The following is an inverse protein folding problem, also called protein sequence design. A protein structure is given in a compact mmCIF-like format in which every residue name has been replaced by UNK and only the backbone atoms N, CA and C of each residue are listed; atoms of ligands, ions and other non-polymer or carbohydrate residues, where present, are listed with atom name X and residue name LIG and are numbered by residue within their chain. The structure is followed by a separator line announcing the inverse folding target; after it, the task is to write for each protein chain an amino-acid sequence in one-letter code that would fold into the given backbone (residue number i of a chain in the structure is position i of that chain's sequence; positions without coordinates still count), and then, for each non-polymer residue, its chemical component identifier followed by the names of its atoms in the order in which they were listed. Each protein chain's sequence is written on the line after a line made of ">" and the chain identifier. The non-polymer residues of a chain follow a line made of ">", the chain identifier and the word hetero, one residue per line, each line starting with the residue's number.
data_IF_532287109099
#
_entry.id   IF_532287109099
#
_cell.length_a   1.000
_cell.length_b   1.000
_cell.length_c   1.000
_cell.angle_alpha   90.00
_cell.angle_beta   90.00
_cell.angle_gamma   90.00
#
_symmetry.space_group_name_H-M   'P 1'
#
loop_
_entity.id
_entity.type
_entity.pdbx_description
1 polymer ?
#
# COMPACT_ATOMS: atom_id res chain seq x y z
N UNK A 1 -59.97 -1.98 16.16
CA UNK A 1 -60.09 -0.44 16.99
C UNK A 1 -59.41 0.01 16.16
N UNK A 2 -59.57 1.38 15.42
CA UNK A 2 -59.03 1.61 14.60
C UNK A 2 -57.67 2.94 15.21
N UNK A 3 -56.65 3.34 14.50
CA UNK A 3 -56.27 4.47 14.73
C UNK A 3 -54.73 4.66 13.55
N UNK A 4 -54.37 4.20 11.85
CA UNK A 4 -53.93 4.84 10.86
C UNK A 4 -53.38 6.55 11.27
N UNK A 5 -52.32 7.38 11.00
CA UNK A 5 -52.20 8.53 11.07
C UNK A 5 -51.38 8.38 9.82
N UNK A 6 -52.14 8.93 8.81
CA UNK A 6 -51.51 9.97 7.48
C UNK A 6 -50.84 11.42 7.36
N UNK A 7 -49.81 11.54 7.45
CA UNK A 7 -49.72 12.74 7.18
C UNK A 7 -49.19 13.25 5.55
N UNK A 8 -49.61 14.37 5.61
CA UNK A 8 -49.77 14.42 4.04
C UNK A 8 -49.26 16.25 3.75
N UNK A 9 -49.01 16.45 2.93
CA UNK A 9 -48.33 17.98 2.65
C UNK A 9 -47.33 18.67 3.00
N UNK A 10 -46.37 19.43 2.39
CA UNK A 10 -46.92 20.17 1.03
C UNK A 10 -45.96 20.80 0.32
N UNK A 11 -46.37 21.11 -1.06
CA UNK A 11 -45.22 21.63 -1.91
C UNK A 11 -44.95 22.83 -1.95
N UNK A 12 -43.86 23.25 -2.44
CA UNK A 12 -43.41 24.86 -3.02
C UNK A 12 -42.82 24.93 -4.02
N UNK A 13 -43.20 25.28 -4.90
CA UNK A 13 -42.31 25.99 -6.05
C UNK A 13 -42.30 27.33 -5.79
N UNK A 14 -41.07 27.52 -5.75
CA UNK A 14 -40.64 29.20 -6.55
C UNK A 14 -39.75 29.08 -7.57
N UNK A 15 -40.06 29.80 -9.24
CA UNK A 15 -39.89 30.27 -9.80
C UNK A 15 -40.12 31.86 -9.98
N UNK A 16 -39.10 32.87 -10.23
CA UNK A 16 -39.33 34.09 -10.78
C UNK A 16 -37.74 34.64 -11.24
N UNK A 17 -37.64 34.31 -12.06
CA UNK A 17 -37.22 35.54 -13.38
C UNK A 17 -36.21 36.41 -13.45
N UNK A 18 -35.59 37.02 -14.25
CA UNK A 18 -34.75 37.78 -14.43
C UNK A 18 -33.40 38.37 -15.67
N UNK A 19 -34.41 38.38 -17.27
CA UNK A 19 -33.77 38.29 -18.52
C UNK A 19 -33.10 39.50 -18.13
N UNK A 20 -31.74 39.53 -19.08
CA UNK A 20 -31.80 40.26 -20.10
C UNK A 20 -30.37 40.05 -21.48
N UNK A 21 -31.32 39.80 -22.66
CA UNK A 21 -30.05 39.62 -23.41
C UNK A 21 -29.79 41.18 -23.52
N UNK A 22 -28.47 41.13 -24.59
CA UNK A 22 -28.27 41.67 -25.59
C UNK A 22 -26.88 41.56 -26.46
N UNK A 23 -27.20 41.37 -27.98
CA UNK A 23 -26.05 41.37 -28.59
C UNK A 23 -24.85 42.07 -28.83
N UNK A 24 -23.94 41.43 -29.46
CA UNK A 24 -23.41 42.05 -30.25
C UNK A 24 -21.71 41.54 -30.67
N UNK A 25 -21.75 41.57 -31.98
CA UNK A 25 -20.31 40.50 -32.64
C UNK A 25 -19.25 42.02 -31.87
N UNK A 26 -17.54 41.46 -32.61
CA UNK A 26 -16.68 42.63 -32.54
C UNK A 26 -15.45 41.94 -32.27
N UNK A 27 -14.92 41.81 -33.60
CA UNK A 27 -13.65 40.74 -33.90
C UNK A 27 -11.92 41.66 -33.21
N UNK A 28 -11.45 41.03 -32.28
CA UNK A 28 -10.57 41.37 -31.63
C UNK A 28 -9.34 40.24 -31.14
N UNK A 29 -8.52 40.29 -31.52
CA UNK A 29 -7.04 39.87 -31.14
C UNK A 29 -6.95 39.64 -29.42
N UNK A 30 -6.90 38.33 -29.38
CA UNK A 30 -6.40 37.69 -27.80
C UNK A 30 -4.90 38.41 -27.59
N UNK A 31 -5.39 39.25 -26.24
CA UNK A 31 -4.30 40.27 -25.94
C UNK A 31 -2.94 39.16 -24.58
N UNK A 32 -2.03 39.78 -24.34
CA UNK A 32 -0.67 39.12 -24.70
C UNK A 32 -0.39 38.91 -22.79
N UNK A 33 -1.40 39.37 -22.06
CA UNK A 33 -1.66 39.12 -20.45
C UNK A 33 -2.49 38.14 -20.26
N UNK A 34 -2.98 37.50 -20.78
CA UNK A 34 -3.60 36.25 -19.86
C UNK A 34 -2.42 34.83 -19.65
N UNK A 35 -0.61 34.90 -20.56
CA UNK A 35 0.41 34.07 -20.06
C UNK A 35 1.08 34.53 -18.85
N UNK A 36 1.12 35.43 -18.20
CA UNK A 36 1.79 35.78 -16.69
C UNK A 36 1.42 35.67 -15.56
N UNK A 37 0.52 34.93 -15.25
CA UNK A 37 -0.54 34.19 -14.11
C UNK A 37 -0.29 33.15 -14.30
N UNK A 38 0.56 32.21 -14.37
CA UNK A 38 1.15 30.59 -14.46
C UNK A 38 2.13 30.38 -13.65
N UNK A 39 3.16 31.35 -13.03
CA UNK A 39 4.49 30.98 -12.71
C UNK A 39 4.28 31.36 -10.87
N UNK A 40 4.35 30.98 -10.67
CA UNK A 40 4.58 30.35 -9.10
C UNK A 40 4.30 28.94 -8.93
N UNK A 41 4.93 27.71 -9.41
CA UNK A 41 5.26 26.28 -8.97
C UNK A 41 6.54 25.76 -8.77
N UNK A 42 6.83 25.64 -7.75
CA UNK A 42 7.38 25.04 -7.11
C UNK A 42 8.62 24.24 -8.20
N UNK A 43 9.66 24.42 -8.58
CA UNK A 43 10.45 23.13 -9.01
C UNK A 43 11.12 22.08 -8.73
N UNK A 44 10.14 20.85 -8.23
CA UNK A 44 10.13 19.61 -7.53
C UNK A 44 9.54 18.29 -8.26
N UNK A 45 8.77 18.50 -8.89
CA UNK A 45 7.78 17.22 -9.82
C UNK A 45 8.25 17.13 -11.32
N UNK A 46 9.34 16.62 -11.58
CA UNK A 46 9.54 16.33 -12.87
C UNK A 46 10.24 14.53 -12.50
N UNK A 47 9.63 13.73 -13.14
CA UNK A 47 9.93 12.36 -13.44
C UNK A 47 9.35 11.07 -12.12
N UNK A 48 8.42 11.10 -11.89
CA UNK A 48 7.75 9.95 -11.51
C UNK A 48 7.40 8.96 -12.57
N UNK A 49 8.40 7.80 -13.18
CA UNK A 49 7.35 6.95 -14.12
C UNK A 49 6.32 6.37 -13.06
N UNK A 50 4.92 6.70 -14.30
CA UNK A 50 4.01 5.68 -13.56
C UNK A 50 4.61 4.34 -13.43
N UNK A 51 4.40 3.75 -12.40
CA UNK A 51 4.73 2.52 -12.02
C UNK A 51 4.07 1.31 -13.20
N UNK A 52 5.56 0.67 -13.37
CA UNK A 52 5.37 -0.12 -14.82
C UNK A 52 4.23 -1.18 -14.45
N UNK A 53 3.47 -1.44 -15.66
CA UNK A 53 2.61 -2.91 -14.88
C UNK A 53 3.73 -4.32 -14.67
N UNK A 54 3.84 -4.98 -13.77
CA UNK A 54 4.74 -5.99 -13.24
C UNK A 54 4.21 -7.03 -14.13
N UNK A 55 5.10 -7.25 -15.33
CA UNK A 55 5.22 -8.78 -15.33
C UNK A 55 5.53 -9.62 -14.68
N UNK A 56 4.47 -11.03 -14.70
CA UNK A 56 4.16 -11.65 -13.60
C UNK A 56 5.27 -12.88 -13.98
N UNK A 57 6.44 -12.95 -15.15
CA UNK A 57 6.96 -14.00 -15.60
C UNK A 57 8.70 -13.42 -15.01
N UNK A 58 8.56 -12.22 -15.24
CA UNK A 58 10.37 -11.31 -14.34
C UNK A 58 9.65 -11.41 -13.26
N UNK A 59 8.87 -10.77 -12.47
CA UNK A 59 8.71 -11.13 -11.02
C UNK A 59 8.82 -12.66 -10.53
N UNK A 60 8.12 -14.06 -11.08
CA UNK A 60 8.74 -14.78 -10.76
C UNK A 60 10.33 -15.58 -11.04
N UNK A 61 10.93 -15.09 -11.97
CA UNK A 61 12.13 -15.36 -12.69
C UNK A 61 13.14 -14.41 -11.46
N UNK A 62 12.61 -13.77 -10.73
CA UNK A 62 13.42 -12.87 -9.53
C UNK A 62 13.30 -13.89 -8.15
N UNK A 63 12.29 -14.54 -8.03
CA UNK A 63 12.53 -15.76 -7.17
C UNK A 63 13.01 -17.24 -7.72
N UNK A 64 13.75 -16.85 -8.89
CA UNK A 64 14.16 -18.04 -9.29
C UNK A 64 13.45 -19.39 -9.26
N UNK A 65 13.66 -20.61 -8.45
CA UNK A 65 13.15 -21.63 -8.31
C UNK A 65 12.41 -22.06 -7.20
N UNK A 66 12.15 -21.01 -6.36
CA UNK A 66 11.06 -20.55 -5.50
C UNK A 66 9.98 -20.05 -5.51
N UNK A 67 8.50 -21.42 -5.42
CA UNK A 67 7.34 -20.83 -6.03
C UNK A 67 7.12 -19.25 -5.14
N UNK A 68 6.40 -18.41 -6.07
CA UNK A 68 5.19 -17.67 -5.49
C UNK A 68 4.54 -18.21 -5.15
N UNK A 69 3.93 -17.37 -4.02
CA UNK A 69 2.05 -17.16 -3.48
C UNK A 69 1.41 -17.09 -4.53
N UNK A 70 0.31 -17.57 -4.33
CA UNK A 70 -1.15 -17.30 -5.27
C UNK A 70 -1.48 -16.39 -5.16
N UNK A 71 -1.46 -16.28 -3.45
CA UNK A 71 -1.86 -14.70 -3.02
C UNK A 71 -1.05 -13.20 -3.46
N UNK A 72 0.34 -13.41 -4.42
CA UNK A 72 0.78 -12.59 -4.56
C UNK A 72 0.82 -12.01 -5.72
N UNK A 73 0.33 -13.35 -6.75
CA UNK A 73 0.45 -13.53 -8.32
C UNK A 73 -1.18 -12.69 -8.16
N UNK A 74 -1.92 -13.19 -7.74
CA UNK A 74 -3.43 -12.31 -7.76
C UNK A 74 -3.25 -11.01 -7.34
N UNK A 75 -2.75 -10.13 -6.54
CA UNK A 75 -2.14 -8.80 -5.76
C UNK A 75 -1.37 -8.39 -7.13
N UNK A 76 -0.41 -8.91 -7.73
CA UNK A 76 -0.23 -8.46 -8.83
C UNK A 76 -1.12 -7.79 -10.03
N UNK A 77 -2.19 -9.39 -10.11
CA UNK A 77 -3.02 -8.83 -11.56
C UNK A 77 -4.22 -7.51 -10.81
N UNK A 78 -4.10 -7.52 -9.68
CA UNK A 78 -4.89 -6.91 -9.04
C UNK A 78 -3.74 -5.17 -9.61
N UNK A 79 -3.28 -4.72 -8.81
CA UNK A 79 -2.33 -4.07 -8.79
C UNK A 79 -1.92 -3.13 -9.89
N UNK A 80 -2.19 -4.16 -11.27
CA UNK A 80 -2.06 -3.77 -12.65
C UNK A 80 -3.15 -3.76 -13.42
N UNK A 81 -4.02 -3.88 -13.08
CA UNK A 81 -5.20 -4.36 -14.00
C UNK A 81 -6.79 -3.47 -13.26
N UNK A 82 -6.87 -3.59 -11.74
CA UNK A 82 -7.86 -3.11 -11.33
C UNK A 82 -8.03 -1.53 -10.33
N UNK A 83 -6.26 -1.71 -9.68
CA UNK A 83 -5.94 -0.25 -9.59
C UNK A 83 -4.34 0.24 -10.44
N UNK A 84 -3.13 1.00 -9.30
CA UNK A 84 -1.77 1.07 -9.16
C UNK A 84 -1.46 1.19 -7.94
N UNK A 85 -0.08 0.92 -8.18
CA UNK A 85 0.98 1.23 -6.85
C UNK A 85 0.73 2.23 -5.82
N UNK A 86 0.65 2.15 -5.31
CA UNK A 86 0.12 3.24 -4.08
C UNK A 86 -1.05 3.94 -3.91
N UNK A 87 -2.33 3.07 -4.65
CA UNK A 87 -3.59 4.18 -4.74
C UNK A 87 -4.30 3.23 -4.10
N UNK A 88 -4.10 1.93 -3.52
CA UNK A 88 -4.94 1.24 -2.75
C UNK A 88 -4.50 0.93 -1.12
N UNK A 89 -3.33 1.20 -0.92
CA UNK A 89 -3.05 1.73 0.16
C UNK A 89 -1.93 2.15 0.44
N UNK A 90 -1.89 3.05 1.50
CA UNK A 90 -0.74 3.97 1.64
C UNK A 90 0.60 3.62 2.19
N UNK A 91 1.86 4.10 1.16
CA UNK A 91 2.99 3.42 1.28
C UNK A 91 3.20 2.14 0.64
N UNK A 92 2.57 1.21 0.30
CA UNK A 92 2.61 -0.25 -0.15
C UNK A 92 2.55 -0.47 -1.79
N UNK A 93 3.34 -0.77 -2.14
CA UNK A 93 3.04 -1.40 -3.63
C UNK A 93 4.16 -2.89 -3.95
N UNK A 94 3.51 -3.79 -4.97
CA UNK A 94 3.99 -5.10 -5.12
C UNK A 94 5.44 -4.43 -5.76
N UNK A 95 6.63 -4.74 -5.94
CA UNK A 95 7.53 -4.16 -6.48
C UNK A 95 8.68 -5.64 -7.06
N UNK A 96 8.92 -5.41 -7.93
CA UNK A 96 10.23 -6.57 -8.69
C UNK A 96 11.57 -5.88 -7.85
N UNK A 97 12.27 -6.78 -6.91
CA UNK A 97 12.94 -6.07 -5.55
C UNK A 97 14.25 -6.55 -6.15
N UNK A 98 15.86 -5.91 -6.30
CA UNK A 98 16.74 -6.50 -6.57
C UNK A 98 17.70 -6.56 -5.72
N UNK A 99 17.05 -6.88 -4.63
CA UNK A 99 17.96 -7.30 -3.17
C UNK A 99 19.22 -6.12 -2.52
N UNK A 100 19.14 -4.93 -3.44
CA UNK A 100 20.19 -3.95 -3.15
C UNK A 100 19.70 -3.20 -1.93
N UNK A 101 18.47 -3.19 -1.26
CA UNK A 101 18.01 -3.40 0.09
C UNK A 101 18.88 -3.88 1.22
N UNK A 102 18.38 -5.65 1.13
CA UNK A 102 19.05 -6.24 1.88
C UNK A 102 20.52 -6.38 2.04
N UNK A 103 21.22 -6.05 0.94
CA UNK A 103 22.67 -6.31 0.77
C UNK A 103 23.05 -5.22 1.94
N UNK A 104 22.12 -4.17 2.38
CA UNK A 104 22.97 -3.19 3.00
C UNK A 104 23.10 -3.67 4.77
N UNK A 105 22.46 -4.83 5.22
CA UNK A 105 21.90 -5.65 5.95
C UNK A 105 22.65 -6.81 6.34
N UNK A 106 23.25 -7.29 5.21
CA UNK A 106 24.32 -8.50 4.89
C UNK A 106 24.28 -8.87 3.44
N UNK A 107 25.25 -9.31 3.14
CA UNK A 107 26.17 -9.53 1.58
C UNK A 107 26.23 -11.28 1.93
N UNK A 108 25.97 -11.98 2.95
CA UNK A 108 26.20 -13.37 3.07
C UNK A 108 25.28 -13.67 1.89
N UNK A 109 25.39 -14.93 1.47
CA UNK A 109 24.51 -15.89 0.59
C UNK A 109 23.49 -16.88 1.27
N UNK A 110 23.83 -17.18 2.77
CA UNK A 110 22.87 -18.20 3.61
C UNK A 110 21.94 -16.88 4.28
N UNK A 111 21.96 -15.66 4.34
CA UNK A 111 21.40 -14.52 4.41
C UNK A 111 20.34 -14.03 3.34
N UNK A 112 20.63 -14.11 2.19
CA UNK A 112 20.09 -13.28 0.80
C UNK A 112 19.25 -14.92 0.47
N UNK A 113 19.44 -15.29 0.65
CA UNK A 113 18.47 -17.21 0.07
C UNK A 113 17.58 -17.03 0.97
N UNK A 114 17.19 -16.81 1.98
CA UNK A 114 16.02 -16.55 3.18
C UNK A 114 15.09 -15.92 2.52
N UNK A 115 15.48 -14.73 2.06
CA UNK A 115 14.68 -13.74 2.09
C UNK A 115 14.23 -12.94 1.14
N UNK A 116 12.82 -13.36 0.57
CA UNK A 116 12.21 -12.90 -0.77
C UNK A 116 11.40 -11.69 -0.37
N UNK A 117 12.43 -10.18 -0.50
CA UNK A 117 11.87 -8.60 -1.10
C UNK A 117 10.28 -9.22 -2.01
N UNK A 118 9.14 -8.20 -1.72
CA UNK A 118 7.90 -8.10 -3.02
C UNK A 118 7.67 -6.87 -2.82
N UNK A 119 7.52 -6.29 -2.03
CA UNK A 119 7.04 -4.42 -1.64
C UNK A 119 7.55 -3.58 -1.04
N UNK A 120 7.28 -2.86 -1.65
CA UNK A 120 7.77 -1.47 -0.76
C UNK A 120 6.80 -1.43 0.56
N UNK A 121 7.10 -0.87 1.64
CA UNK A 121 6.61 -0.71 2.84
C UNK A 121 6.22 0.94 3.44
N UNK A 122 7.19 2.29 2.74
CA UNK A 122 6.80 3.13 2.88
C UNK A 122 7.12 4.01 2.02
N UNK A 123 7.43 5.21 1.96
CA UNK A 123 7.56 6.18 0.84
C UNK A 123 9.03 6.78 0.90
N UNK A 124 9.93 5.96 1.63
CA UNK A 124 11.62 6.37 2.67
C UNK A 124 12.27 5.32 2.07
N UNK A 125 12.37 4.03 2.12
CA UNK A 125 12.71 2.95 1.57
C UNK A 125 12.76 1.52 2.07
N UNK A 126 12.07 1.64 2.97
CA UNK A 126 11.21 0.57 3.89
C UNK A 126 10.48 -0.96 2.53
N UNK A 127 11.03 -1.85 3.31
CA UNK A 127 10.52 -2.79 2.14
C UNK A 127 9.97 -4.25 3.20
N UNK A 128 8.98 -4.93 2.42
CA UNK A 128 8.04 -6.20 2.82
C UNK A 128 9.17 -7.45 2.28
N UNK A 129 9.05 -8.59 3.19
CA UNK A 129 9.97 -9.67 2.80
C UNK A 129 9.32 -10.67 3.63
N UNK A 130 9.51 -11.45 2.49
CA UNK A 130 8.79 -12.98 3.11
C UNK A 130 10.05 -13.72 3.53
N UNK A 131 10.39 -14.19 5.09
CA UNK A 131 11.31 -14.80 5.48
C UNK A 131 11.28 -16.60 5.32
N UNK A 132 11.63 -17.00 4.65
CA UNK A 132 12.03 -18.23 4.99
C UNK A 132 12.51 -19.01 5.95
N UNK A 133 11.41 -19.03 7.44
CA UNK A 133 12.38 -19.80 8.85
C UNK A 133 12.74 -21.11 8.94
N UNK A 134 12.97 -22.06 7.72
CA UNK A 134 13.83 -23.06 7.21
C UNK A 134 12.78 -24.26 7.51
N UNK A 135 11.16 -24.25 7.97
CA UNK A 135 10.39 -24.72 8.51
C UNK A 135 9.95 -25.86 7.42
N UNK A 136 10.05 -25.62 6.04
CA UNK A 136 9.70 -26.31 4.57
C UNK A 136 8.47 -25.87 4.20
N UNK A 137 7.49 -25.37 5.17
CA UNK A 137 6.36 -24.64 4.70
C UNK A 137 6.23 -24.39 3.13
N UNK A 138 4.96 -24.21 2.81
CA UNK A 138 4.97 -23.17 1.71
C UNK A 138 5.18 -22.11 1.39
N UNK A 139 5.11 -21.44 0.58
CA UNK A 139 5.86 -19.42 0.79
C UNK A 139 4.82 -18.55 1.56
N UNK A 140 3.34 -19.22 0.90
CA UNK A 140 2.63 -18.58 1.68
C UNK A 140 1.98 -18.83 2.92
N UNK A 141 2.83 -19.15 3.74
CA UNK A 141 2.67 -19.84 4.86
C UNK A 141 4.10 -19.19 6.05
N UNK A 142 4.83 -18.46 5.40
CA UNK A 142 5.58 -18.48 5.81
C UNK A 142 5.80 -16.25 6.18
N UNK A 143 6.50 -16.14 7.43
CA UNK A 143 6.08 -14.94 8.21
C UNK A 143 6.90 -13.59 7.26
N UNK A 144 5.97 -12.57 7.63
CA UNK A 144 6.44 -11.40 6.63
C UNK A 144 7.06 -10.90 7.65
N UNK A 145 8.56 -10.09 7.24
CA UNK A 145 9.07 -9.15 8.03
C UNK A 145 9.13 -7.99 6.81
N UNK A 146 8.71 -6.76 7.83
CA UNK A 146 9.73 -5.69 7.31
C UNK A 146 10.86 -5.22 7.68
N UNK A 147 11.72 -4.42 6.93
CA UNK A 147 12.81 -3.56 6.92
C UNK A 147 12.98 -2.61 6.82
N UNK A 148 13.11 -1.74 8.04
CA UNK A 148 13.28 -0.40 8.03
C UNK A 148 13.99 0.34 7.49
N UNK A 149 14.24 1.54 6.61
CA UNK A 149 14.96 2.02 6.39
C UNK A 149 15.88 3.04 7.37
N UNK A 150 15.36 3.12 8.06
CA UNK A 150 16.16 3.66 9.98
C UNK A 150 16.76 2.51 10.24
N UNK A 151 16.49 1.44 10.04
CA UNK A 151 17.45 -0.08 10.02
C UNK A 151 17.05 -0.88 11.55
N UNK A 152 15.14 -0.49 11.63
CA UNK A 152 14.82 -1.83 12.38
C UNK A 152 13.85 -2.99 11.39
N UNK A 153 14.17 -3.74 12.10
CA UNK A 153 13.69 -4.83 11.16
C UNK A 153 12.56 -6.01 12.17
N UNK A 154 11.33 -6.11 11.68
CA UNK A 154 10.24 -6.76 12.71
C UNK A 154 9.24 -7.59 11.91
N UNK A 155 9.00 -8.39 12.73
CA UNK A 155 7.91 -9.47 11.79
C UNK A 155 6.48 -8.57 12.05
N UNK A 156 5.75 -8.76 11.07
CA UNK A 156 4.64 -7.74 11.37
C UNK A 156 3.13 -8.68 10.88
N UNK A 157 3.90 -10.20 10.14
CA UNK A 157 2.45 -10.72 9.40
C UNK A 157 2.99 -12.22 10.10
N UNK A 158 1.99 -13.07 10.22
CA UNK A 158 2.40 -14.77 10.19
C UNK A 158 2.43 -14.83 8.72
N UNK A 159 2.05 -14.31 8.02
CA UNK A 159 1.22 -15.00 6.61
C UNK A 159 1.18 -14.02 5.78
N UNK A 160 1.36 -14.20 4.31
CA UNK A 160 0.79 -13.26 3.08
C UNK A 160 -0.29 -12.77 3.25
N UNK A 161 -1.77 -13.76 3.94
CA UNK A 161 -2.83 -13.30 4.09
C UNK A 161 -2.97 -12.51 4.70
N UNK A 162 -2.40 -12.92 6.45
CA UNK A 162 -2.06 -11.75 7.03
C UNK A 162 -1.68 -10.35 7.01
N UNK A 163 -0.98 -9.91 6.00
CA UNK A 163 -0.20 -8.88 5.55
C UNK A 163 -1.09 -8.29 4.75
N UNK A 164 -2.24 -9.13 3.55
CA UNK A 164 -2.94 -8.33 3.15
C UNK A 164 -4.08 -7.79 4.33
N UNK A 165 -4.32 -8.49 5.03
CA UNK A 165 -4.79 -8.13 6.13
C UNK A 165 -4.68 -6.48 7.04
N UNK A 166 -3.12 -6.79 6.89
CA UNK A 166 -2.76 -5.80 7.88
C UNK A 166 -2.42 -4.04 7.07
N UNK A 167 -2.42 -4.93 5.47
CA UNK A 167 -2.38 -3.02 5.14
C UNK A 167 -3.71 -2.51 4.20
N UNK A 168 -5.31 -3.35 4.98
CA UNK A 168 -6.20 -2.86 4.93
C UNK A 168 -6.20 -1.36 6.11
N UNK A 169 -5.48 -1.36 6.54
CA UNK A 169 -5.61 0.05 7.23
C UNK A 169 -5.45 1.26 6.91
N UNK A 170 -4.73 0.85 5.59
CA UNK A 170 -4.35 1.99 4.88
C UNK A 170 -3.69 3.35 5.51
N UNK A 171 -2.52 3.29 5.99
CA UNK A 171 -1.60 4.04 6.21
C UNK A 171 0.17 3.59 5.98
N UNK A 172 0.92 4.56 6.26
CA UNK A 172 2.37 4.58 5.89
C UNK A 172 2.40 3.22 7.21
N UNK A 173 3.44 1.94 7.05
CA UNK A 173 4.57 1.49 8.20
C UNK A 173 5.03 2.40 8.59
N UNK A 174 5.16 2.59 9.93
CA UNK A 174 6.10 2.87 10.79
C UNK A 174 7.39 2.29 11.33
N UNK A 175 8.73 2.70 10.89
CA UNK A 175 9.87 1.42 11.47
C UNK A 175 10.94 2.08 12.33
N UNK A 176 10.75 1.49 13.51
CA UNK A 176 11.95 2.24 14.21
C UNK A 176 12.68 1.13 14.87
N UNK A 177 14.15 1.20 15.31
CA UNK A 177 14.58 0.21 15.84
C UNK A 177 14.56 -0.68 16.75
N UNK A 178 12.94 -0.49 17.39
CA UNK A 178 12.52 -1.08 18.68
C UNK A 178 10.81 -1.69 18.04
N UNK A 179 10.30 -0.96 17.31
CA UNK A 179 8.59 -1.57 16.87
C UNK A 179 8.47 -0.94 15.28
N UNK A 180 7.70 -1.92 14.89
CA UNK A 180 6.96 -1.60 13.41
C UNK A 180 4.91 -1.28 13.67
N UNK A 181 4.70 -0.42 13.24
CA UNK A 181 3.18 -0.30 13.81
C UNK A 181 2.62 1.40 12.84
N UNK A 182 1.35 1.54 12.93
CA UNK A 182 0.69 1.82 11.82
C UNK A 182 0.11 2.99 12.64
N UNK A 183 -0.34 4.15 12.15
CA UNK A 183 -1.19 5.68 12.84
C UNK A 183 -2.08 6.36 11.72
N UNK A 184 -2.94 7.05 11.78
CA UNK A 184 -3.18 7.89 10.98
C UNK A 184 -3.47 8.44 12.13
N UNK A 185 -2.46 10.13 11.23
CA UNK A 185 -2.76 11.21 11.85
C UNK A 185 -3.96 12.22 11.20
N UNK A 186 -4.41 13.50 11.91
CA UNK A 186 -5.17 14.33 11.26
C UNK A 186 -4.87 14.92 10.12
N UNK A 187 -4.26 14.20 8.93
CA UNK A 187 -3.59 14.74 7.76
C UNK A 187 -4.15 13.35 6.94
N UNK A 188 -4.95 12.17 7.47
CA UNK A 188 -4.73 10.98 7.01
C UNK A 188 -5.64 11.39 5.81
N UNK A 189 -5.23 11.20 4.45
CA UNK A 189 -6.54 11.45 3.33
C UNK A 189 -6.67 9.46 2.85
N UNK A 190 -7.70 8.48 2.95
CA UNK A 190 -7.86 7.55 2.56
C UNK A 190 -7.49 7.39 0.84
N UNK A 191 -6.42 6.19 0.88
CA UNK A 191 -6.39 6.00 -0.14
C UNK A 191 -7.18 5.91 -2.00
N UNK A 192 -7.02 6.14 -2.99
CA UNK A 192 -7.59 6.36 -3.96
C UNK A 192 -8.91 5.44 -4.38
N UNK A 193 -8.50 4.05 -4.01
CA UNK A 193 -8.51 2.68 -4.58
C UNK A 193 -8.78 2.18 -3.59
N UNK A 194 -8.28 2.37 -2.11
CA UNK A 194 -8.44 1.15 -0.72
C UNK A 194 -10.31 0.31 -1.19
N UNK A 195 -11.10 1.33 -1.31
CA UNK A 195 -12.40 0.44 -1.44
C UNK A 195 -12.87 -0.82 -2.66
N UNK A 196 -11.76 -0.34 -3.60
CA UNK A 196 -11.53 -1.57 -5.10
C UNK A 196 -10.83 -2.86 -3.82
N UNK A 197 -9.85 -2.58 -3.58
CA UNK A 197 -8.92 -3.54 -2.33
C UNK A 197 -9.77 -4.13 -1.91
N UNK A 198 -10.10 -3.44 -0.42
CA UNK A 198 -11.12 -4.20 0.26
C UNK A 198 -12.35 -4.99 -0.18
N UNK A 199 -12.55 -4.70 -1.18
CA UNK A 199 -13.71 -5.84 -2.08
C UNK A 199 -13.68 -6.91 -2.49
N UNK A 200 -12.12 -6.43 -3.14
CA UNK A 200 -11.30 -7.32 -3.82
C UNK A 200 -10.85 -8.97 -2.59
N UNK A 201 -10.45 -7.92 -1.43
CA UNK A 201 -10.05 -8.90 -0.12
C UNK A 201 -10.77 -10.19 0.35
N UNK A 202 -11.86 -9.43 0.60
CA UNK A 202 -13.66 -9.70 0.94
C UNK A 202 -13.95 -11.31 -0.29
N UNK A 203 -14.01 -10.64 -1.62
CA UNK A 203 -14.17 -11.38 -2.45
C UNK A 203 -13.28 -12.90 -2.77
N UNK A 204 -11.70 -12.57 -2.63
CA UNK A 204 -11.11 -13.48 -2.92
C UNK A 204 -10.23 -14.44 -1.45
N UNK A 205 -10.65 -13.60 -0.44
CA UNK A 205 -10.06 -14.14 0.60
C UNK A 205 -11.48 -14.43 2.32
N UNK A 206 -12.36 -13.54 2.32
CA UNK A 206 -13.60 -13.10 2.88
C UNK A 206 -12.55 -11.76 4.26
N UNK A 207 -11.86 -11.39 4.18
CA UNK A 207 -11.00 -10.48 4.74
C UNK A 207 -11.33 -9.36 4.96
N UNK A 208 -12.21 -8.40 6.04
CA UNK A 208 -12.58 -7.20 5.85
C UNK A 208 -11.49 -6.70 6.72
N UNK A 209 -11.89 -5.13 6.36
CA UNK A 209 -10.41 -4.22 6.72
C UNK A 209 -10.41 -3.96 8.40
N UNK A 210 -9.16 -4.15 8.76
CA UNK A 210 -8.44 -4.44 10.01
C UNK A 210 -9.15 -2.87 10.40
N UNK A 211 -9.08 -3.01 12.00
CA UNK A 211 -9.03 -1.96 12.67
C UNK A 211 -8.25 -1.98 13.90
N UNK A 212 -7.19 -2.92 13.75
CA UNK A 212 -6.35 -3.25 14.80
C UNK A 212 -5.41 -3.66 14.21
N UNK A 213 -4.48 -2.79 14.03
CA UNK A 213 -3.19 -3.77 12.96
C UNK A 213 -2.22 -4.01 13.88
N UNK A 214 -2.11 -3.43 15.84
CA UNK A 214 -1.13 -3.61 16.18
C UNK A 214 -1.35 -5.18 16.85
N UNK A 215 -2.56 -5.53 16.99
CA UNK A 215 -3.00 -7.07 17.19
C UNK A 215 -3.07 -8.09 16.10
N UNK A 216 -2.61 -7.72 14.98
CA UNK A 216 -1.95 -8.25 13.99
C UNK A 216 -0.41 -8.85 13.93
N UNK A 217 0.11 -8.09 14.15
CA UNK A 217 1.86 -7.24 14.41
C UNK A 217 2.43 -8.00 16.25
N UNK A 218 1.42 -7.71 16.84
CA UNK A 218 1.89 -8.54 18.07
C UNK A 218 1.43 -10.01 18.14
N UNK A 219 0.49 -10.60 17.38
CA UNK A 219 0.03 -11.67 17.20
C UNK A 219 1.46 -13.19 16.45
N UNK A 220 1.99 -11.78 15.55
CA UNK A 220 3.01 -12.19 14.66
C UNK A 220 4.79 -12.35 15.00
N UNK A 221 4.56 -11.50 15.69
CA UNK A 221 5.64 -10.84 16.46
C UNK A 221 5.70 -12.49 18.11
N UNK A 222 4.93 -12.61 18.54
CA UNK A 222 4.85 -13.22 19.79
C UNK A 222 5.26 -14.64 19.21
N UNK A 223 4.94 -15.39 17.78
CA UNK A 223 5.33 -16.27 16.99
C UNK A 223 6.65 -17.02 16.49
N UNK A 224 6.39 -15.91 16.12
CA UNK A 224 8.34 -15.74 15.42
C UNK A 224 9.61 -14.68 15.64
N UNK A 225 9.15 -13.57 16.56
CA UNK A 225 10.11 -12.64 16.71
C UNK A 225 11.37 -13.58 17.78
N UNK A 226 11.62 -13.93 18.49
CA UNK A 226 12.64 -14.92 19.01
C UNK A 226 13.93 -16.29 18.22
N UNK A 227 12.80 -16.29 17.56
CA UNK A 227 13.55 -17.15 16.26
C UNK A 227 13.94 -16.37 14.99
N UNK A 228 13.31 -15.27 14.54
CA UNK A 228 13.74 -14.62 13.36
C UNK A 228 15.12 -13.63 14.21
N UNK A 229 14.70 -13.22 15.43
CA UNK A 229 16.12 -12.79 16.61
C UNK A 229 17.40 -13.35 16.12
N UNK A 230 17.36 -14.31 16.66
CA UNK A 230 18.64 -15.53 16.64
C UNK A 230 18.84 -15.65 15.72
N UNK A 231 18.10 -15.93 14.36
CA UNK A 231 19.28 -16.26 12.95
C UNK A 231 19.49 -15.07 12.41
N UNK A 232 18.84 -14.27 12.59
CA UNK A 232 19.35 -12.66 11.98
C UNK A 232 20.46 -12.22 12.80
N UNK A 233 20.51 -12.27 14.07
CA UNK A 233 22.18 -11.37 14.96
C UNK A 233 23.22 -12.56 14.06
N UNK A 234 22.95 -14.21 13.62
CA UNK A 234 24.19 -14.51 12.68
C UNK A 234 24.63 -13.77 11.71
N UNK A 235 24.28 -12.89 10.87
CA UNK A 235 24.33 -12.19 9.90
C UNK A 235 24.53 -10.88 10.22
N UNK A 236 23.70 -9.91 11.18
CA UNK A 236 24.13 -8.37 11.61
C UNK A 236 24.13 -8.04 12.80
N UNK A 237 25.13 -7.56 13.42
CA UNK A 237 25.37 -7.31 14.51
C UNK A 237 24.60 -5.81 14.79
N UNK A 238 23.48 -5.26 15.64
CA UNK A 238 23.60 -3.96 15.66
C UNK A 238 25.13 -3.48 16.29
N UNK A 239 25.70 -2.59 15.73
CA UNK A 239 26.81 -1.77 16.40
C UNK A 239 26.36 -1.13 17.35
#
# INVERSE_FOLDING_TARGET
>A
MIRTLIITGITTVLTLFGCSEQKNKDDGKLSKNTQEKLTYSSPQFKNQAIPREIDIKEFRENWGSTAVPDELEKLIEFQNHISSAEFYSQGFAVTIDDRSGLKSWSKDPSFLEKLFPFAQANGTGSFYVIWNDGTQKPMNKMPVVVFGDEGGTHIVAENILELLHLITFDAEISVDMKQAYFYKNEGYKKSRDLNRFLKWLQENYGLNATRKPSEIIASAQKKHKEQFDKWFAEYYKIK
#
